data_IF_970239408477
#
_entry.id   IF_970239408477
#
_cell.length_a   1.000
_cell.length_b   1.000
_cell.length_c   1.000
_cell.angle_alpha   90.00
_cell.angle_beta   90.00
_cell.angle_gamma   90.00
#
_symmetry.space_group_name_H-M   'P 1'
#
loop_
_entity.id
_entity.type
_entity.pdbx_description
1 polymer ?
#
# COMPACT_ATOMS: atom_id res chain seq x y z
N UNK A 1 3.43 -26.37 15.90
CA UNK A 1 3.46 -24.55 15.62
C UNK A 1 2.99 -24.22 13.96
N UNK A 2 1.93 -23.00 14.17
CA UNK A 2 1.09 -22.68 13.04
C UNK A 2 1.49 -21.46 12.35
N UNK A 3 2.32 -21.37 12.13
CA UNK A 3 3.18 -19.88 11.71
C UNK A 3 2.94 -19.33 10.51
N UNK A 4 1.21 -19.23 10.15
CA UNK A 4 0.57 -19.08 8.96
C UNK A 4 0.69 -17.39 8.81
N UNK A 5 1.39 -16.88 8.36
CA UNK A 5 1.28 -15.34 7.96
C UNK A 5 -0.23 -14.95 6.99
N UNK A 6 -1.03 -15.10 7.58
CA UNK A 6 -2.17 -14.76 6.96
C UNK A 6 -1.65 -13.88 5.34
N UNK A 7 -2.19 -14.63 3.91
CA UNK A 7 -1.96 -14.24 2.88
C UNK A 7 -2.87 -12.80 2.99
N UNK A 8 -2.96 -11.62 2.29
CA UNK A 8 -3.40 -10.76 2.41
C UNK A 8 -4.61 -10.46 1.15
N UNK A 9 -5.53 -9.89 1.37
CA UNK A 9 -6.90 -10.08 0.54
C UNK A 9 -6.93 -8.39 -0.51
N UNK A 10 -6.29 -7.59 -0.08
CA UNK A 10 -6.40 -6.38 -0.46
C UNK A 10 -5.38 -5.45 0.09
N UNK A 11 -5.73 -4.45 -0.79
CA UNK A 11 -4.82 -3.21 -0.55
C UNK A 11 -5.01 -2.00 -0.77
N UNK A 12 -5.04 -1.49 0.66
CA UNK A 12 -5.63 0.18 0.86
C UNK A 12 -4.10 1.02 0.31
N UNK A 13 -4.74 2.21 -0.42
CA UNK A 13 -4.53 3.33 -0.78
C UNK A 13 -4.54 3.95 -0.47
N UNK A 14 -4.04 4.89 0.82
CA UNK A 14 -4.20 6.08 1.46
C UNK A 14 -3.55 7.59 0.71
N UNK A 15 -3.56 8.49 0.94
CA UNK A 15 -2.97 9.75 0.73
C UNK A 15 -3.68 10.56 1.71
N UNK A 16 -2.48 11.59 2.28
CA UNK A 16 -3.13 12.49 3.53
C UNK A 16 -4.22 11.64 4.45
N UNK A 17 -3.96 10.55 4.86
CA UNK A 17 -4.98 9.76 5.66
C UNK A 17 -6.13 9.52 5.34
N UNK A 18 -7.01 9.64 4.65
CA UNK A 18 -7.81 9.39 3.77
C UNK A 18 -7.32 8.19 2.91
N UNK A 19 -8.43 6.94 3.16
CA UNK A 19 -8.41 6.43 2.22
C UNK A 19 -9.18 6.69 0.79
N UNK A 20 -7.81 6.81 -0.45
CA UNK A 20 -9.04 6.96 -1.87
C UNK A 20 -9.18 5.64 -2.69
N UNK A 21 -8.28 4.57 -2.61
CA UNK A 21 -8.89 3.24 -3.25
C UNK A 21 -8.83 2.21 -2.43
N UNK A 22 -9.37 0.93 -2.78
CA UNK A 22 -9.13 -0.81 -2.06
C UNK A 22 -8.77 -0.98 -3.30
N UNK A 23 -7.93 -2.39 -3.45
CA UNK A 23 -8.00 -3.15 -4.70
C UNK A 23 -7.51 -4.28 -4.11
N UNK A 24 -8.17 -5.16 -5.14
CA UNK A 24 -7.95 -6.85 -4.64
C UNK A 24 -6.33 -7.54 -4.94
N UNK A 25 -5.69 -8.11 -4.63
CA UNK A 25 -4.24 -8.44 -4.26
C UNK A 25 -4.26 -9.53 -4.92
N UNK A 26 -5.11 -10.34 -5.27
CA UNK A 26 -5.38 -11.16 -6.70
C UNK A 26 -5.23 -10.49 -7.48
N UNK A 27 -5.94 -9.41 -7.91
CA UNK A 27 -5.78 -8.74 -9.33
C UNK A 27 -4.82 -7.78 -9.97
N UNK A 28 -3.92 -8.42 -10.79
CA UNK A 28 -3.46 -7.52 -11.24
C UNK A 28 -3.81 -6.45 -11.93
N UNK A 29 -3.20 -5.01 -11.22
CA UNK A 29 -3.75 -3.88 -11.62
C UNK A 29 -2.35 -3.43 -11.49
N UNK A 30 -2.92 -1.88 -12.17
CA UNK A 30 -1.80 -0.41 -11.75
C UNK A 30 -2.84 0.60 -11.19
N UNK A 31 -2.47 1.29 -10.29
CA UNK A 31 -3.18 2.47 -9.74
C UNK A 31 -2.19 3.81 -9.70
N UNK A 32 -2.28 4.74 -10.38
CA UNK A 32 -1.90 6.12 -10.30
C UNK A 32 -2.40 6.88 -8.99
N UNK A 33 -1.65 7.42 -8.06
CA UNK A 33 -1.66 8.44 -6.89
C UNK A 33 -1.69 9.93 -7.54
N UNK A 34 -2.81 10.47 -7.70
CA UNK A 34 -2.36 11.80 -8.02
C UNK A 34 -2.40 12.99 -6.58
N UNK A 35 -1.46 14.42 -6.95
CA UNK A 35 -1.71 15.07 -6.20
C UNK A 35 -2.26 16.35 -6.35
N UNK A 36 -2.58 17.44 -5.61
CA UNK A 36 -3.56 18.29 -5.60
C UNK A 36 -3.59 19.42 -6.68
N UNK A 37 -2.16 18.74 -7.35
CA UNK A 37 -2.25 19.71 -9.24
C UNK A 37 -2.69 18.52 -9.97
N UNK A 38 -3.08 17.39 -9.85
CA UNK A 38 -3.30 16.89 -11.32
C UNK A 38 -2.28 15.47 -11.40
N UNK A 39 -1.25 16.12 -10.90
CA UNK A 39 -0.03 14.80 -11.45
C UNK A 39 0.45 13.79 -10.49
N UNK A 40 0.65 12.84 -11.49
CA UNK A 40 1.20 11.15 -11.07
C UNK A 40 2.22 11.61 -9.89
N UNK A 41 2.17 11.14 -8.65
CA UNK A 41 3.17 11.37 -7.54
C UNK A 41 3.97 10.47 -7.45
N UNK A 42 2.68 9.34 -7.45
CA UNK A 42 3.16 7.37 -7.03
C UNK A 42 2.32 6.63 -8.18
N UNK A 43 2.64 5.64 -8.39
CA UNK A 43 2.20 4.74 -8.88
C UNK A 43 2.51 3.03 -8.56
N UNK A 44 1.44 2.77 -7.77
CA UNK A 44 1.94 1.63 -7.42
C UNK A 44 0.87 0.08 -8.93
N UNK A 45 1.50 -0.99 -8.75
CA UNK A 45 1.57 -2.36 -9.26
C UNK A 45 0.92 -3.51 -8.56
N UNK A 46 -0.08 -4.23 -8.65
CA UNK A 46 -0.45 -5.11 -8.23
C UNK A 46 0.24 -6.31 -9.05
N UNK A 47 0.80 -7.03 -8.91
CA UNK A 47 0.98 -8.11 -10.09
C UNK A 47 1.27 -9.58 -8.94
N UNK A 48 1.06 -10.63 -9.81
CA UNK A 48 1.29 -11.98 -8.95
C UNK A 48 0.88 -12.15 -7.23
N UNK A 49 0.01 -11.76 -7.12
CA UNK A 49 -0.49 -11.19 -5.44
C UNK A 49 0.53 -10.77 -4.16
N UNK A 50 0.82 -9.67 -5.68
CA UNK A 50 2.43 -8.40 -4.85
C UNK A 50 1.99 -7.34 -5.19
N UNK A 51 2.14 -6.33 -4.32
CA UNK A 51 2.16 -5.05 -4.54
C UNK A 51 3.66 -4.70 -4.56
N UNK A 52 3.90 -3.35 -5.60
CA UNK A 52 5.38 -2.97 -5.39
C UNK A 52 4.94 -1.30 -5.76
N UNK A 53 5.74 -0.38 -5.57
CA UNK A 53 5.69 0.87 -5.75
C UNK A 53 6.78 0.99 -7.14
N UNK A 54 5.61 1.19 -8.55
CA UNK A 54 6.92 1.30 -9.39
C UNK A 54 7.11 2.74 -9.95
N UNK A 55 6.43 3.37 -9.24
CA UNK A 55 6.74 5.23 -9.69
C UNK A 55 7.01 5.74 -8.51
N UNK A 56 7.23 6.99 -8.34
CA UNK A 56 7.12 8.07 -7.50
C UNK A 56 8.40 8.97 -7.84
N UNK A 57 7.58 10.54 -7.42
CA UNK A 57 8.28 11.47 -8.13
C UNK A 57 8.82 12.12 -6.82
N UNK A 58 8.82 11.91 -5.86
CA UNK A 58 9.72 12.21 -4.28
C UNK A 58 11.35 12.30 -4.88
N UNK A 59 12.03 12.63 -4.12
CA UNK A 59 13.16 12.88 -4.24
C UNK A 59 13.83 11.76 -4.00
N UNK A 60 13.48 11.26 -2.32
CA UNK A 60 14.30 10.12 -1.41
C UNK A 60 13.87 8.80 -2.79
N UNK A 61 13.09 8.45 -3.38
CA UNK A 61 13.04 7.10 -3.85
C UNK A 61 12.71 6.17 -3.06
N UNK A 62 12.60 5.56 -1.60
CA UNK A 62 12.72 5.34 -0.63
C UNK A 62 11.78 4.22 -1.29
N UNK A 63 10.27 4.82 -1.05
CA UNK A 63 8.78 3.75 -1.68
C UNK A 63 9.15 2.89 -2.75
N UNK A 64 10.01 3.33 -4.07
CA UNK A 64 10.42 2.60 -5.24
C UNK A 64 11.32 1.60 -5.10
N UNK A 65 12.25 2.15 -4.01
CA UNK A 65 13.16 0.83 -3.77
C UNK A 65 13.09 -0.14 -2.68
N UNK A 66 11.75 0.35 -2.20
CA UNK A 66 11.12 -0.85 -1.03
C UNK A 66 11.13 -2.15 -1.87
N UNK A 67 11.02 -3.15 -1.36
CA UNK A 67 10.46 -5.10 -1.82
C UNK A 67 9.20 -4.66 -1.84
N UNK A 68 8.52 -5.88 -2.95
CA UNK A 68 7.23 -6.18 -2.96
C UNK A 68 6.94 -6.61 -1.40
N UNK A 69 5.51 -6.00 -1.36
CA UNK A 69 4.55 -6.80 -0.46
C UNK A 69 3.70 -7.57 -0.28
N UNK A 70 2.93 -8.53 0.17
CA UNK A 70 2.31 -9.61 0.25
C UNK A 70 1.27 -9.98 1.46
N UNK A 71 2.32 -9.44 2.50
CA UNK A 71 1.45 -10.22 3.56
C UNK A 71 0.80 -9.19 4.70
N UNK A 72 -0.42 -9.45 5.10
CA UNK A 72 -1.14 -8.81 6.05
C UNK A 72 0.01 -7.74 7.06
N UNK A 73 -0.52 -6.83 7.02
CA UNK A 73 0.28 -5.49 7.98
C UNK A 73 1.57 -4.96 7.41
N UNK A 74 2.13 -5.73 6.18
CA UNK A 74 2.73 -4.80 5.62
C UNK A 74 2.36 -3.68 5.11
N UNK A 75 3.33 -2.52 4.53
CA UNK A 75 3.10 -1.27 4.35
C UNK A 75 4.17 -0.73 3.49
N UNK A 76 3.69 0.49 2.12
CA UNK A 76 4.86 0.91 1.33
C UNK A 76 4.45 2.33 1.56
N UNK A 77 5.24 3.00 2.39
CA UNK A 77 4.70 4.33 2.54
C UNK A 77 6.03 5.49 1.61
N UNK A 78 5.26 6.39 1.58
CA UNK A 78 6.10 7.57 0.75
C UNK A 78 5.85 8.81 1.58
N UNK A 79 6.54 9.16 2.90
CA UNK A 79 6.54 9.95 3.59
C UNK A 79 6.39 11.49 2.80
N UNK A 80 7.11 11.96 1.61
CA UNK A 80 7.16 13.44 1.17
C UNK A 80 5.64 13.33 -0.08
N UNK A 81 5.44 12.72 -0.33
CA UNK A 81 3.66 12.45 -0.82
C UNK A 81 2.36 12.26 -0.22
N UNK A 82 3.31 11.66 1.22
CA UNK A 82 1.87 11.21 2.05
C UNK A 82 1.26 10.24 1.56
N UNK A 83 1.43 9.49 1.05
CA UNK A 83 1.03 8.05 0.02
C UNK A 83 1.25 7.04 1.22
N UNK A 84 0.44 6.07 1.78
CA UNK A 84 0.67 4.90 2.84
C UNK A 84 -0.45 3.67 1.39
N UNK A 85 0.22 2.63 1.08
CA UNK A 85 -0.10 1.73 0.72
C UNK A 85 0.20 0.38 1.60
N UNK A 86 -0.75 -0.29 2.22
CA UNK A 86 -1.17 -1.46 3.26
C UNK A 86 -1.60 -2.07 2.58
N UNK A 87 -1.29 -3.63 2.60
CA UNK A 87 -2.33 -5.12 2.67
C UNK A 87 -2.78 -5.66 3.65
N UNK A 88 -4.17 -5.35 3.53
CA UNK A 88 -5.28 -5.73 4.76
C UNK A 88 -5.40 -7.24 4.04
N UNK A 89 -6.13 -8.01 5.13
CA UNK A 89 -6.73 -8.98 5.59
C UNK A 89 -8.02 -9.31 5.72
N UNK A 90 -9.43 -9.38 5.09
CA UNK A 90 -10.76 -9.46 5.52
C UNK A 90 -11.48 -10.01 6.16
N UNK A 91 -10.33 -10.43 7.13
CA UNK A 91 -10.58 -10.58 8.87
C UNK A 91 -10.03 -9.64 9.21
N UNK A 92 -10.93 -8.79 10.09
CA UNK A 92 -11.22 -7.90 11.03
C UNK A 92 -10.07 -7.90 12.34
N UNK A 93 -8.93 -7.39 12.04
CA UNK A 93 -7.91 -7.54 12.97
C UNK A 93 -8.12 -6.38 13.93
N UNK A 94 -8.65 -5.86 14.65
CA UNK A 94 -8.87 -5.45 15.27
C UNK A 94 -7.81 -3.97 15.65
N UNK A 95 -7.73 -3.27 14.90
CA UNK A 95 -6.01 -2.01 15.59
C UNK A 95 -6.33 -1.43 16.78
N UNK A 96 -5.97 -2.60 17.59
CA UNK A 96 -5.82 -2.33 19.18
C UNK A 96 -4.74 -1.11 19.28
N UNK A 97 -5.25 0.21 18.56
CA UNK A 97 -4.33 1.22 18.92
C UNK A 97 -4.84 1.63 20.55
N UNK A 98 -3.47 0.85 21.62
CA UNK A 98 -3.86 1.70 22.75
C UNK A 98 -2.41 3.29 22.36
N UNK A 99 -3.40 4.01 22.30
CA UNK A 99 -2.24 5.34 22.99
C UNK A 99 -3.20 6.64 23.33
N UNK A 100 -4.15 6.65 24.67
CA UNK A 100 -3.65 7.79 25.82
C UNK A 100 -4.33 7.24 26.80
#
# INVERSE_FOLDING_TARGET
MNLFSKSGDRVLVEQNSVQIAVLDLNKDCVYNVYNDNGDICNTVQIKNGKVKMIYADCKDKICKNHKEISKSNESIICLPNKVEITVISDKSEDVDGVAK
#
